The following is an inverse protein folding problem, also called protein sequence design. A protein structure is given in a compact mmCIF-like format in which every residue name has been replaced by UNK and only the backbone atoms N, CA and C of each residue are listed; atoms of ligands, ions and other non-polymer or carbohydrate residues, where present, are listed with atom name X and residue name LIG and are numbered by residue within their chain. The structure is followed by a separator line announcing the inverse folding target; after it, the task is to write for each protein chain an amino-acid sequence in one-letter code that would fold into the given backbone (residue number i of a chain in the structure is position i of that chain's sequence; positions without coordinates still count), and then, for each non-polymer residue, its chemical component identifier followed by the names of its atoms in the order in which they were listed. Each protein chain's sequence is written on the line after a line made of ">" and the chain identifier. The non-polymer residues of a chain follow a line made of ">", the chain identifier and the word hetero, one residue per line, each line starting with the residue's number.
data_IF_324296524549
#
_entry.id   IF_324296524549
#
_cell.length_a   1.000
_cell.length_b   1.000
_cell.length_c   1.000
_cell.angle_alpha   90.00
_cell.angle_beta   90.00
_cell.angle_gamma   90.00
#
_symmetry.space_group_name_H-M   'P 1'
#
loop_
_entity.id
_entity.type
_entity.pdbx_description
1 polymer ?
#
# COMPACT_ATOMS: atom_id res chain seq x y z
N UNK A 1 -13.67 -5.82 -28.47
CA UNK A 1 -14.08 -5.08 -26.73
C UNK A 1 -13.55 -5.76 -25.76
N UNK A 2 -14.41 -6.91 -25.48
CA UNK A 2 -13.98 -7.83 -24.10
C UNK A 2 -12.80 -8.53 -24.59
N UNK A 3 -12.79 -9.79 -26.01
CA UNK A 3 -12.20 -10.19 -25.97
C UNK A 3 -10.33 -9.77 -26.00
N UNK A 4 -10.32 -8.68 -26.83
CA UNK A 4 -8.54 -8.05 -26.68
C UNK A 4 -8.44 -7.51 -25.17
N UNK A 5 -9.34 -7.16 -24.25
CA UNK A 5 -9.12 -6.93 -23.34
C UNK A 5 -8.76 -8.06 -22.01
N UNK A 6 -9.49 -9.06 -22.29
CA UNK A 6 -9.18 -10.93 -22.00
C UNK A 6 -7.79 -11.21 -21.96
N UNK A 7 -7.30 -10.92 -23.56
CA UNK A 7 -6.02 -11.14 -23.66
C UNK A 7 -5.07 -10.56 -22.91
N UNK A 8 -5.15 -9.22 -23.15
CA UNK A 8 -4.35 -8.58 -21.83
C UNK A 8 -3.84 -9.17 -20.71
N UNK A 9 -5.28 -9.05 -19.94
CA UNK A 9 -5.30 -9.53 -18.74
C UNK A 9 -4.36 -10.76 -18.51
N UNK A 10 -5.39 -11.78 -19.22
CA UNK A 10 -4.32 -12.91 -19.54
C UNK A 10 -2.92 -13.06 -19.81
N UNK A 11 -2.34 -12.41 -20.57
CA UNK A 11 -0.72 -12.24 -20.82
C UNK A 11 -0.03 -11.32 -20.09
N UNK A 12 -0.64 -10.22 -19.19
CA UNK A 12 -0.08 -10.05 -17.74
C UNK A 12 -0.92 -10.70 -16.19
N UNK A 13 -1.43 -11.51 -16.66
CA UNK A 13 -2.19 -12.39 -15.36
C UNK A 13 -1.02 -12.56 -14.09
N UNK A 14 0.40 -12.42 -14.41
CA UNK A 14 1.19 -12.61 -13.51
C UNK A 14 1.36 -10.88 -12.91
N UNK A 15 0.69 -10.33 -13.04
CA UNK A 15 0.64 -8.98 -12.56
C UNK A 15 -0.75 -8.89 -11.31
N UNK A 16 -1.02 -9.98 -11.37
CA UNK A 16 -2.23 -10.41 -10.41
C UNK A 16 -2.01 -11.32 -9.54
N UNK A 17 -2.26 -10.93 -8.04
CA UNK A 17 -2.07 -11.86 -7.21
C UNK A 17 -3.73 -11.62 -5.72
N UNK A 18 -3.61 -12.93 -5.38
CA UNK A 18 -4.75 -13.02 -4.12
C UNK A 18 -4.13 -12.49 -2.75
N UNK A 19 -5.12 -12.72 -1.71
CA UNK A 19 -4.22 -12.52 -0.73
C UNK A 19 -3.53 -13.24 0.17
N UNK A 20 -3.79 -14.56 -0.53
CA UNK A 20 -2.54 -15.77 0.02
C UNK A 20 -1.48 -15.69 -0.96
N UNK A 21 -1.18 -15.35 -1.83
CA UNK A 21 -0.28 -15.53 -2.56
C UNK A 21 0.86 -14.23 -1.74
N UNK A 22 2.27 -14.68 -2.53
CA UNK A 22 3.09 -14.64 -2.16
C UNK A 22 3.36 -12.75 -2.66
N UNK A 23 3.44 -11.86 -1.98
CA UNK A 23 3.33 -10.01 -2.35
C UNK A 23 4.75 -10.30 -3.55
N UNK A 24 4.43 -8.99 -3.69
CA UNK A 24 5.13 -8.31 -4.90
C UNK A 24 6.26 -7.70 -3.73
N UNK A 25 7.43 -7.39 -4.76
CA UNK A 25 9.21 -7.11 -4.37
C UNK A 25 9.43 -6.26 -5.27
N UNK A 26 9.54 -4.50 -4.50
CA UNK A 26 9.51 -3.59 -5.15
C UNK A 26 10.81 -3.39 -5.13
N UNK A 27 12.03 -3.57 -5.96
CA UNK A 27 13.16 -3.63 -5.26
C UNK A 27 13.80 -2.19 -6.01
N UNK A 28 14.64 -1.41 -5.05
CA UNK A 28 15.53 -0.42 -5.28
C UNK A 28 14.97 0.96 -4.62
N UNK A 29 13.68 0.31 -4.04
CA UNK A 29 13.14 1.61 -3.61
C UNK A 29 12.76 0.68 -1.54
N UNK A 30 14.08 1.00 -1.16
CA UNK A 30 13.88 0.38 0.45
C UNK A 30 13.53 1.36 0.97
N UNK A 31 12.55 1.23 2.17
CA UNK A 31 12.13 2.07 2.93
C UNK A 31 12.98 2.06 4.39
N UNK A 32 13.38 3.86 4.52
CA UNK A 32 14.28 3.91 5.31
C UNK A 32 13.78 4.74 6.52
N UNK A 33 14.32 4.98 8.17
CA UNK A 33 13.12 5.63 8.94
C UNK A 33 14.20 6.65 9.89
N UNK A 34 14.32 8.39 9.21
CA UNK A 34 15.19 8.68 10.04
C UNK A 34 14.63 9.36 11.21
N UNK A 35 15.19 9.72 12.78
CA UNK A 35 14.51 9.83 13.59
C UNK A 35 15.43 11.13 13.93
N UNK A 36 14.35 12.24 14.33
CA UNK A 36 15.30 13.41 15.09
C UNK A 36 16.14 13.68 16.46
N UNK A 37 16.20 12.20 17.15
CA UNK A 37 16.82 11.94 18.51
C UNK A 37 17.69 10.40 18.27
N UNK A 38 18.89 10.70 18.73
CA UNK A 38 19.68 9.48 19.08
C UNK A 38 19.53 8.84 19.89
N UNK A 39 20.44 7.75 20.15
CA UNK A 39 20.59 6.91 21.03
C UNK A 39 21.31 7.41 22.53
N UNK A 40 20.93 7.03 23.34
CA UNK A 40 19.57 5.60 24.09
C UNK A 40 18.33 6.91 23.72
N UNK A 41 17.39 5.63 23.02
CA UNK A 41 16.69 6.19 22.37
C UNK A 41 15.74 6.37 23.88
N UNK A 42 14.02 7.95 23.53
CA UNK A 42 13.52 8.06 24.14
C UNK A 42 12.69 6.37 25.29
N UNK A 43 12.49 6.41 26.41
CA UNK A 43 11.42 5.22 26.63
C UNK A 43 10.30 5.43 26.02
N UNK A 44 9.45 6.79 25.68
CA UNK A 44 8.26 6.69 24.62
C UNK A 44 8.37 5.26 23.35
N UNK A 45 9.68 4.78 22.93
CA UNK A 45 9.89 4.36 21.86
C UNK A 45 9.62 2.78 21.96
N UNK A 46 10.16 2.39 24.00
CA UNK A 46 10.05 1.37 24.44
C UNK A 46 9.08 0.85 24.96
N UNK A 47 7.53 0.88 24.27
CA UNK A 47 6.54 0.37 24.73
C UNK A 47 6.43 -1.28 25.23
N UNK A 48 5.22 -1.20 25.88
CA UNK A 48 5.06 -2.17 26.71
C UNK A 48 4.21 -3.19 25.43
N UNK A 49 3.63 -4.34 25.21
CA UNK A 49 2.03 -4.92 25.08
C UNK A 49 1.18 -4.32 25.65
N UNK A 50 0.14 -4.09 24.73
CA UNK A 50 -1.36 -4.05 25.31
C UNK A 50 -1.81 -5.38 26.45
N UNK A 51 -2.22 -4.94 26.86
CA UNK A 51 -3.49 -5.92 27.88
C UNK A 51 -4.44 -6.93 26.63
N UNK A 52 -4.26 -7.25 26.34
CA UNK A 52 -5.52 -7.97 25.07
C UNK A 52 -6.76 -9.13 26.17
N UNK A 53 -7.80 -8.95 25.58
CA UNK A 53 -8.89 -9.96 26.00
C UNK A 53 -8.56 -11.29 25.04
N UNK A 54 -9.09 -12.51 25.26
CA UNK A 54 -8.81 -13.69 24.59
C UNK A 54 -8.87 -13.41 23.23
N UNK A 55 -10.07 -13.49 22.90
CA UNK A 55 -10.48 -13.08 21.09
C UNK A 55 -9.83 -12.18 20.67
N UNK A 56 -9.03 -11.25 20.87
CA UNK A 56 -8.18 -10.45 20.68
C UNK A 56 -6.78 -11.04 20.34
N UNK A 57 -6.19 -11.89 21.82
CA UNK A 57 -5.21 -12.56 21.61
C UNK A 57 -4.95 -13.79 20.17
N UNK A 58 -6.66 -14.57 20.30
CA UNK A 58 -6.44 -15.28 19.52
C UNK A 58 -6.11 -14.60 17.49
N UNK A 59 -7.13 -13.69 17.40
CA UNK A 59 -6.93 -12.90 16.06
C UNK A 59 -5.65 -12.48 16.15
N UNK A 60 -4.77 -11.84 17.24
CA UNK A 60 -3.64 -11.03 16.63
C UNK A 60 -2.97 -12.28 16.52
N UNK A 61 -2.55 -13.57 17.33
CA UNK A 61 -1.56 -14.82 16.66
C UNK A 61 -1.95 -15.06 15.50
N UNK A 62 -3.25 -14.95 14.91
CA UNK A 62 -3.20 -15.39 13.48
C UNK A 62 -2.41 -14.54 12.63
N UNK A 63 -3.23 -13.02 12.51
CA UNK A 63 -3.20 -11.85 11.90
C UNK A 63 -0.74 -11.68 11.69
N UNK A 64 -0.84 -12.01 12.89
CA UNK A 64 1.09 -12.25 12.84
C UNK A 64 1.56 -13.66 12.21
N UNK A 65 1.13 -14.63 12.63
CA UNK A 65 0.80 -15.95 11.77
C UNK A 65 0.81 -16.00 10.01
N UNK A 66 -0.01 -15.48 9.35
CA UNK A 66 -0.24 -15.05 8.34
C UNK A 66 0.71 -13.91 7.74
N UNK A 67 1.47 -12.84 8.38
CA UNK A 67 2.24 -11.91 8.12
C UNK A 67 3.23 -12.37 7.81
N UNK A 68 3.95 -13.54 8.76
CA UNK A 68 5.05 -14.14 9.03
C UNK A 68 5.34 -15.33 7.67
N UNK A 69 4.01 -15.59 7.06
CA UNK A 69 3.71 -16.97 6.12
C UNK A 69 4.33 -15.90 4.93
N UNK A 70 3.55 -14.39 4.85
CA UNK A 70 3.80 -13.44 3.28
C UNK A 70 4.99 -12.86 3.30
N UNK A 71 5.82 -13.22 4.87
CA UNK A 71 7.24 -12.81 4.23
C UNK A 71 7.56 -11.09 5.18
N UNK A 72 6.23 -10.77 5.61
CA UNK A 72 6.56 -9.31 6.13
C UNK A 72 6.80 -9.24 7.14
N UNK A 73 6.59 -10.16 8.01
CA UNK A 73 6.86 -9.72 9.84
C UNK A 73 8.15 -11.40 9.90
N UNK A 74 9.19 -11.12 10.78
CA UNK A 74 10.08 -12.37 11.31
C UNK A 74 9.77 -12.02 12.54
N UNK A 75 10.32 -13.42 13.61
CA UNK A 75 9.88 -13.47 14.74
C UNK A 75 11.88 -12.43 14.91
N UNK A 76 11.64 -12.25 16.23
CA UNK A 76 13.18 -11.65 16.92
C UNK A 76 13.61 -12.67 17.93
N UNK A 77 14.79 -12.77 17.60
CA UNK A 77 15.91 -13.85 18.28
C UNK A 77 15.83 -13.05 19.49
N UNK A 78 16.08 -14.84 20.55
CA UNK A 78 16.42 -14.38 21.79
C UNK A 78 18.03 -12.83 21.83
N UNK A 79 18.51 -13.23 21.19
CA UNK A 79 19.75 -12.64 21.48
C UNK A 79 20.12 -11.17 20.65
N UNK A 80 18.86 -11.25 20.33
CA UNK A 80 18.78 -9.91 19.27
C UNK A 80 18.38 -8.60 20.48
N UNK A 81 19.51 -7.58 20.50
CA UNK A 81 19.01 -6.53 21.35
C UNK A 81 18.09 -5.86 20.95
N UNK A 82 16.90 -5.32 21.72
CA UNK A 82 15.41 -4.93 21.09
C UNK A 82 15.71 -3.02 22.14
N UNK A 83 15.66 -2.04 21.04
CA UNK A 83 15.77 -0.86 22.11
C UNK A 83 14.04 -0.10 21.64
N UNK A 84 13.72 -0.57 20.44
CA UNK A 84 12.28 0.18 20.15
C UNK A 84 11.34 -0.91 19.87
N UNK A 85 10.05 -0.58 20.96
CA UNK A 85 9.14 -1.80 20.80
C UNK A 85 7.76 -1.37 20.43
N UNK A 86 7.28 -1.48 19.30
CA UNK A 86 5.32 -0.82 19.40
C UNK A 86 4.48 -1.54 19.69
N UNK A 87 3.98 -1.43 20.47
CA UNK A 87 2.23 -2.64 20.68
C UNK A 87 1.94 -2.59 19.56
N UNK A 88 0.79 -3.67 19.57
CA UNK A 88 0.05 -3.81 18.38
C UNK A 88 -1.75 -3.66 19.01
N UNK A 89 -2.49 -3.13 18.49
CA UNK A 89 -3.77 -3.59 18.57
C UNK A 89 -4.57 -4.24 17.66
N UNK A 90 -5.73 -4.76 17.89
CA UNK A 90 -6.91 -5.26 17.17
C UNK A 90 -8.24 -4.46 16.89
N UNK A 91 -8.56 -4.16 15.75
CA UNK A 91 -9.78 -3.33 15.95
C UNK A 91 -10.63 -4.34 14.85
N UNK A 92 -11.98 -3.69 14.80
CA UNK A 92 -12.98 -4.70 14.69
C UNK A 92 -13.90 -3.91 13.96
N UNK A 93 -13.92 -4.56 12.60
CA UNK A 93 -14.85 -3.38 11.78
C UNK A 93 -15.84 -4.57 10.78
N UNK A 94 -17.12 -4.75 11.06
CA UNK A 94 -18.15 -5.73 10.29
C UNK A 94 -17.70 -7.21 10.33
N UNK A 95 -17.11 -7.76 11.63
CA UNK A 95 -16.82 -8.51 11.89
C UNK A 95 -15.45 -9.39 11.40
N UNK A 96 -14.32 -8.37 10.59
CA UNK A 96 -13.04 -8.15 10.30
C UNK A 96 -12.33 -8.05 11.20
N UNK A 97 -11.39 -8.27 11.73
CA UNK A 97 -10.54 -8.09 12.90
C UNK A 97 -9.15 -7.42 11.95
N UNK A 98 -8.75 -6.50 12.19
CA UNK A 98 -7.62 -5.78 11.82
C UNK A 98 -6.35 -5.58 12.65
N UNK A 99 -5.06 -5.64 12.64
CA UNK A 99 -4.03 -6.18 13.10
C UNK A 99 -3.45 -4.68 12.77
N UNK A 100 -2.90 -3.56 13.74
CA UNK A 100 -2.81 -1.89 13.86
C UNK A 100 -1.41 -1.63 14.73
N UNK A 101 -0.26 -1.54 14.20
CA UNK A 101 1.21 -1.04 15.15
C UNK A 101 0.58 0.82 15.43
N UNK A 102 0.10 0.86 16.73
CA UNK A 102 0.81 1.82 17.23
C UNK A 102 2.11 2.56 17.22
N UNK A 103 2.07 3.04 15.79
CA UNK A 103 3.31 3.63 15.75
C UNK A 103 3.28 5.22 16.14
N UNK A 104 2.20 5.63 16.90
CA UNK A 104 2.64 7.44 17.12
C UNK A 104 3.47 7.49 17.83
N UNK A 105 3.66 7.14 18.88
CA UNK A 105 5.49 6.98 19.35
C UNK A 105 6.41 7.16 18.46
N UNK A 106 6.52 6.68 17.73
CA UNK A 106 7.44 6.32 16.94
C UNK A 106 7.33 8.30 15.59
N UNK A 107 6.75 7.68 15.23
CA UNK A 107 5.97 8.93 14.11
C UNK A 107 6.51 10.56 14.96
N UNK A 108 6.40 10.79 16.31
CA UNK A 108 6.72 11.92 16.81
C UNK A 108 7.91 11.78 16.51
N UNK A 109 8.98 10.98 16.98
CA UNK A 109 10.37 11.37 16.61
C UNK A 109 10.89 11.19 15.07
N UNK A 110 9.91 10.67 14.26
CA UNK A 110 10.50 10.62 12.65
C UNK A 110 10.13 11.86 11.84
N UNK A 111 11.51 11.93 11.37
CA UNK A 111 11.45 12.97 10.54
C UNK A 111 10.43 13.49 9.55
N UNK A 112 10.12 14.21 9.19
CA UNK A 112 9.48 14.36 8.38
C UNK A 112 9.22 14.14 7.22
N UNK A 113 8.79 13.99 6.02
CA UNK A 113 9.00 13.50 4.44
C UNK A 113 8.02 14.43 4.27
N UNK A 114 8.30 15.54 3.33
CA UNK A 114 7.12 16.15 3.05
C UNK A 114 6.99 16.22 0.87
N UNK A 115 7.14 15.00 0.33
CA UNK A 115 7.28 14.44 -0.48
C UNK A 115 5.84 15.13 -1.19
N UNK A 116 5.66 15.85 -2.36
CA UNK A 116 4.39 15.94 -2.85
C UNK A 116 3.37 15.11 -3.20
N UNK A 117 2.23 14.92 -2.48
CA UNK A 117 1.51 13.70 -3.03
C UNK A 117 -0.05 14.46 -3.90
N UNK A 118 0.11 13.84 -5.04
CA UNK A 118 -1.33 14.37 -5.81
C UNK A 118 -2.68 14.41 -4.69
N UNK A 119 -2.85 15.99 -5.38
CA UNK A 119 -4.28 16.55 -4.80
C UNK A 119 -5.44 16.06 -5.80
N UNK A 120 -6.55 14.91 -5.10
CA UNK A 120 -7.33 14.25 -5.52
C UNK A 120 -8.64 15.66 -6.70
N UNK A 121 -8.39 16.67 -6.10
CA UNK A 121 -9.31 17.80 -6.71
C UNK A 121 -8.69 17.80 -8.45
N UNK A 122 -7.26 18.36 -8.31
CA UNK A 122 -6.64 18.66 -9.44
C UNK A 122 -6.52 17.14 -10.59
N UNK A 123 -6.71 16.45 -9.92
CA UNK A 123 -6.51 14.93 -10.54
C UNK A 123 -7.85 14.57 -11.30
N UNK A 124 -8.76 15.25 -10.44
CA UNK A 124 -10.59 14.43 -11.04
C UNK A 124 -10.97 15.66 -12.17
N UNK A 125 -10.70 16.62 -12.70
CA UNK A 125 -10.94 17.52 -13.63
C UNK A 125 -10.14 16.80 -14.75
N UNK A 126 -9.47 16.03 -14.94
CA UNK A 126 -8.66 15.36 -16.19
C UNK A 126 -9.53 14.52 -16.40
N UNK A 127 -10.22 13.75 -15.54
CA UNK A 127 -11.26 12.61 -15.62
C UNK A 127 -12.87 12.85 -16.37
N UNK A 128 -12.67 14.37 -16.28
CA UNK A 128 -14.17 14.71 -17.00
C UNK A 128 -13.95 14.44 -18.86
N UNK A 129 -12.96 14.24 -19.37
CA UNK A 129 -11.93 13.67 -21.07
C UNK A 129 -12.49 12.07 -21.20
N UNK A 130 -12.55 11.49 -19.96
CA UNK A 130 -11.89 10.09 -20.18
C UNK A 130 -13.64 9.72 -21.01
N UNK A 131 -13.06 8.51 -21.77
CA UNK A 131 -14.71 7.99 -21.97
C UNK A 131 -14.04 6.50 -21.75
N UNK A 132 -13.00 5.92 -21.57
CA UNK A 132 -12.97 4.25 -20.92
C UNK A 132 -12.05 4.80 -19.29
N UNK A 133 -12.18 4.05 -18.71
CA UNK A 133 -11.74 4.33 -16.95
C UNK A 133 -11.73 2.65 -16.71
N UNK A 134 -10.05 3.06 -16.10
CA UNK A 134 -9.88 1.93 -15.67
C UNK A 134 -9.41 2.01 -13.78
N UNK A 135 -9.62 1.36 -13.25
CA UNK A 135 -9.28 1.50 -11.74
C UNK A 135 -9.17 -0.10 -11.16
N UNK A 136 -7.46 0.09 -10.91
CA UNK A 136 -6.70 -0.87 -9.99
C UNK A 136 -6.29 -0.39 -8.85
N UNK A 137 -6.12 -1.54 -7.91
CA UNK A 137 -5.66 -1.51 -6.51
C UNK A 137 -3.88 -2.45 -6.31
N UNK A 138 -3.45 -1.87 -5.56
CA UNK A 138 -2.01 -2.40 -5.58
C UNK A 138 -2.55 -3.32 -3.84
N UNK A 139 -1.99 -4.39 -4.38
CA UNK A 139 -2.70 -5.77 -3.07
C UNK A 139 -1.71 -5.48 -1.89
N UNK A 140 -2.09 -5.40 -0.58
CA UNK A 140 -1.58 -4.81 0.47
C UNK A 140 -0.14 -3.73 0.10
N UNK A 141 -0.48 -2.78 -0.52
CA UNK A 141 0.40 -2.08 -1.03
C UNK A 141 1.78 -1.71 -0.91
N UNK A 142 1.85 -0.84 0.67
CA UNK A 142 3.02 -0.76 1.68
C UNK A 142 3.85 -2.04 1.74
N UNK A 143 3.12 -2.92 1.72
CA UNK A 143 3.60 -4.24 2.42
C UNK A 143 4.71 -4.80 1.13
N UNK A 144 4.79 -4.13 0.19
CA UNK A 144 5.45 -4.84 -1.27
C UNK A 144 6.82 -3.61 -1.60
N UNK A 145 6.68 -2.95 -0.40
CA UNK A 145 8.08 -2.23 -0.27
C UNK A 145 8.68 -2.91 0.64
N UNK A 146 10.09 -2.94 0.47
CA UNK A 146 11.61 -3.29 1.42
C UNK A 146 11.77 -2.39 2.32
N UNK A 147 11.69 -2.80 3.86
CA UNK A 147 12.96 -2.41 4.66
C UNK A 147 14.28 -2.60 4.74
N UNK A 148 15.29 -0.92 5.09
CA UNK A 148 16.48 -1.43 5.27
C UNK A 148 16.51 -1.94 6.67
N UNK A 149 17.26 -2.64 6.67
CA UNK A 149 18.24 -3.44 7.88
C UNK A 149 17.95 -2.25 9.28
N UNK A 150 18.33 -1.25 9.05
CA UNK A 150 18.24 -0.34 10.11
C UNK A 150 16.59 0.30 10.42
N UNK A 151 15.93 0.33 9.66
CA UNK A 151 14.40 0.76 9.93
C UNK A 151 13.19 -0.25 10.23
N UNK A 152 13.82 -1.69 9.87
CA UNK A 152 13.65 -3.48 10.58
C UNK A 152 13.25 -2.75 12.05
N UNK A 153 14.83 -2.62 12.52
CA UNK A 153 14.77 -2.45 13.83
C UNK A 153 14.04 -1.31 14.83
N UNK A 154 13.47 -0.43 14.01
CA UNK A 154 12.75 0.60 14.52
C UNK A 154 11.57 0.60 14.69
N UNK A 155 10.94 -0.65 13.61
CA UNK A 155 9.64 -1.24 13.28
C UNK A 155 9.20 -2.36 14.14
N UNK A 156 9.95 -2.71 15.40
CA UNK A 156 10.01 -3.65 15.88
C UNK A 156 8.31 -3.79 16.65
N UNK A 157 7.38 -4.67 17.04
CA UNK A 157 6.34 -4.50 17.10
C UNK A 157 6.12 -5.71 18.77
N UNK A 158 5.68 -5.84 19.55
CA UNK A 158 5.22 -6.23 20.61
C UNK A 158 3.85 -6.87 20.88
N UNK A 159 3.95 -8.16 20.68
CA UNK A 159 2.68 -8.41 21.53
C UNK A 159 2.82 -9.98 22.17
N UNK A 160 1.47 -10.31 23.12
CA UNK A 160 1.38 -10.80 24.29
C UNK A 160 2.24 -12.24 23.99
N UNK A 161 2.24 -12.86 22.50
CA UNK A 161 3.48 -13.95 21.84
C UNK A 161 4.74 -13.23 21.53
N UNK A 162 5.28 -12.36 22.01
CA UNK A 162 6.64 -11.66 21.80
C UNK A 162 6.96 -10.70 21.03
N UNK A 163 7.88 -10.52 20.69
CA UNK A 163 8.30 -9.30 19.83
C UNK A 163 9.09 -9.97 18.41
N UNK A 164 8.55 -9.06 17.58
CA UNK A 164 8.57 -9.37 15.68
C UNK A 164 9.04 -7.97 15.48
N UNK A 165 9.18 -8.40 13.79
CA UNK A 165 10.25 -7.21 13.34
C UNK A 165 9.71 -7.19 11.47
N UNK A 166 8.98 -6.19 11.23
CA UNK A 166 8.66 -5.96 10.01
C UNK A 166 10.13 -6.27 8.88
N UNK A 167 9.54 -6.85 8.14
CA UNK A 167 10.57 -6.98 6.39
C UNK A 167 10.39 -5.91 5.74
N UNK A 168 8.81 -5.41 5.93
CA UNK A 168 8.33 -4.98 4.28
C UNK A 168 7.72 -3.28 5.32
N UNK A 169 7.27 -2.33 4.63
CA UNK A 169 6.92 -1.45 5.17
C UNK A 169 5.19 -1.60 5.95
N UNK A 170 4.97 -0.90 6.79
CA UNK A 170 3.48 -1.49 7.43
C UNK A 170 3.20 -0.22 7.50
N UNK A 171 1.42 -0.37 7.47
CA UNK A 171 0.31 0.78 7.27
C UNK A 171 0.87 1.71 8.50
N UNK A 172 0.68 2.87 9.04
CA UNK A 172 0.62 3.76 9.83
C UNK A 172 1.64 4.69 10.05
N UNK A 173 3.23 4.15 9.69
CA UNK A 173 4.13 5.44 9.75
C UNK A 173 3.99 6.12 8.87
N UNK A 174 4.88 7.43 9.41
CA UNK A 174 4.46 9.03 9.14
C UNK A 174 4.84 8.82 7.34
N UNK A 175 5.71 8.66 6.63
CA UNK A 175 5.96 8.81 5.67
C UNK A 175 5.82 7.64 5.02
N UNK A 176 4.30 6.54 5.27
CA UNK A 176 4.61 5.69 4.50
C UNK A 176 3.96 6.71 3.03
N UNK A 177 2.62 7.31 3.03
CA UNK A 177 2.22 8.22 1.36
C UNK A 177 3.30 8.46 1.41
N UNK A 178 4.67 8.95 1.54
CA UNK A 178 5.28 9.98 1.10
C UNK A 178 6.33 9.34 0.61
N UNK A 179 6.78 7.99 0.33
CA UNK A 179 7.84 7.00 0.31
C UNK A 179 6.73 6.66 -0.96
N UNK A 180 5.72 5.93 -0.78
CA UNK A 180 5.42 5.55 -1.56
C UNK A 180 4.91 6.03 -2.85
N UNK A 181 4.51 7.35 -3.00
CA UNK A 181 4.34 8.32 -3.81
C UNK A 181 5.37 8.89 -4.57
N UNK A 182 6.41 9.07 -4.15
CA UNK A 182 7.95 9.40 -4.64
C UNK A 182 8.62 7.95 -5.49
N UNK A 183 8.30 6.60 -5.09
CA UNK A 183 8.55 5.51 -5.59
C UNK A 183 7.57 5.21 -6.52
N UNK A 184 6.23 5.76 -6.72
CA UNK A 184 5.34 5.82 -8.01
C UNK A 184 5.46 6.68 -8.89
N UNK A 185 6.03 8.00 -8.82
CA UNK A 185 6.20 8.81 -9.22
C UNK A 185 8.01 8.54 -10.19
N UNK A 186 8.63 7.81 -9.68
CA UNK A 186 9.78 7.34 -10.52
C UNK A 186 9.43 5.77 -11.01
N UNK A 187 8.89 5.20 -10.88
CA UNK A 187 7.98 3.60 -12.14
C UNK A 187 7.25 4.76 -12.94
N UNK A 188 6.59 5.14 -13.26
CA UNK A 188 5.55 6.24 -13.98
C UNK A 188 5.58 7.41 -14.43
N UNK A 189 7.02 8.24 -14.98
CA UNK A 189 7.08 9.46 -14.61
C UNK A 189 6.61 9.99 -16.04
N UNK A 190 6.97 9.51 -17.19
CA UNK A 190 6.10 9.89 -18.72
C UNK A 190 4.35 9.80 -18.18
N UNK A 191 3.64 8.48 -17.78
CA UNK A 191 2.29 8.65 -17.70
C UNK A 191 1.93 9.24 -16.93
N UNK A 192 2.44 9.87 -15.17
CA UNK A 192 1.73 10.98 -14.77
C UNK A 192 1.92 12.40 -15.62
N UNK A 193 2.82 12.30 -16.03
CA UNK A 193 3.55 13.56 -16.83
C UNK A 193 2.48 13.93 -17.86
N UNK A 194 1.73 12.74 -18.57
CA UNK A 194 0.71 13.10 -19.75
C UNK A 194 -0.42 13.22 -18.86
N UNK A 195 -0.66 12.70 -17.59
CA UNK A 195 -2.02 12.98 -16.98
C UNK A 195 -2.94 11.77 -17.28
N UNK A 196 -2.93 11.14 -17.87
CA UNK A 196 -3.61 9.66 -18.18
C UNK A 196 -3.69 8.62 -17.63
N UNK A 197 -2.66 8.82 -16.66
CA UNK A 197 -2.37 7.69 -15.74
C UNK A 197 -2.48 8.60 -14.11
N UNK A 198 -3.57 8.38 -13.25
CA UNK A 198 -3.32 8.52 -11.97
C UNK A 198 -2.77 7.47 -10.71
N UNK A 199 -1.99 8.04 -9.65
CA UNK A 199 -1.83 7.15 -8.90
C UNK A 199 -1.79 7.69 -7.60
N UNK A 200 -2.76 7.56 -7.24
CA UNK A 200 -2.82 7.85 -5.73
C UNK A 200 -2.81 6.49 -4.67
N UNK A 201 -1.33 6.62 -4.37
CA UNK A 201 -0.94 5.91 -2.88
C UNK A 201 -1.28 4.52 -3.23
N UNK A 202 -2.34 3.65 -2.78
CA UNK A 202 -2.62 2.13 -3.86
C UNK A 202 -3.55 2.20 -4.91
N UNK A 203 -4.34 2.64 -5.26
CA UNK A 203 -5.30 3.14 -6.30
C UNK A 203 -4.39 4.08 -7.68
N UNK A 204 -4.43 3.01 -8.46
CA UNK A 204 -4.09 3.03 -10.04
C UNK A 204 -5.32 3.37 -10.69
N UNK A 205 -5.39 4.88 -11.31
CA UNK A 205 -6.57 4.88 -12.57
C UNK A 205 -6.31 5.25 -13.85
N UNK A 206 -6.52 4.75 -14.96
CA UNK A 206 -5.83 4.77 -16.25
C UNK A 206 -7.56 5.63 -17.32
N UNK A 207 -6.98 6.22 -17.70
CA UNK A 207 -7.71 7.31 -18.14
C UNK A 207 -8.05 7.33 -19.86
N UNK A 208 -9.11 7.28 -21.19
CA UNK A 208 -8.73 7.45 -22.27
C UNK A 208 -9.90 7.55 -23.04
N UNK A 209 -9.60 7.98 -24.07
CA UNK A 209 -10.76 8.58 -25.15
C UNK A 209 -11.16 7.41 -26.15
N UNK A 210 -10.34 6.82 -26.35
CA UNK A 210 -11.09 5.40 -27.15
C UNK A 210 -10.28 4.46 -26.79
N UNK A 211 -11.03 3.48 -26.94
CA UNK A 211 -10.88 1.97 -27.12
C UNK A 211 -9.53 1.13 -27.10
N UNK A 212 -8.92 1.49 -27.62
CA UNK A 212 -7.83 1.07 -28.85
C UNK A 212 -6.47 1.53 -27.71
N UNK A 213 -6.59 2.96 -27.35
CA UNK A 213 -6.00 3.91 -27.17
C UNK A 213 -5.76 2.83 -25.32
N UNK A 214 -6.78 2.69 -25.12
CA UNK A 214 -7.12 2.24 -23.20
C UNK A 214 -6.80 0.98 -23.29
N UNK A 215 -6.42 0.21 -24.56
CA UNK A 215 -5.54 -1.03 -24.49
C UNK A 215 -4.43 -0.91 -24.58
N UNK A 216 -3.67 0.17 -24.95
CA UNK A 216 -2.45 0.35 -25.14
C UNK A 216 -1.88 0.52 -23.64
N UNK A 217 -2.66 1.90 -23.27
CA UNK A 217 -2.56 2.35 -22.07
C UNK A 217 -2.24 1.55 -20.72
N UNK A 218 -3.52 0.45 -21.24
CA UNK A 218 -3.25 -0.88 -20.33
C UNK A 218 -2.10 -1.25 -20.00
N UNK A 219 -1.72 -1.76 -21.34
CA UNK A 219 -0.68 -3.13 -21.48
C UNK A 219 0.38 -1.89 -21.25
N UNK A 220 0.60 -1.08 -21.25
CA UNK A 220 1.86 -0.17 -20.83
C UNK A 220 2.67 0.15 -19.65
N UNK A 221 1.16 -0.05 -18.56
CA UNK A 221 0.91 -0.17 -17.17
C UNK A 221 1.01 -1.16 -16.35
N UNK A 222 0.28 -2.49 -17.13
CA UNK A 222 0.56 -3.53 -16.72
C UNK A 222 2.10 -4.43 -16.65
N UNK A 223 2.77 -4.28 -18.31
CA UNK A 223 4.01 -4.13 -18.20
C UNK A 223 5.20 -3.79 -17.06
N UNK A 224 4.83 -2.24 -17.31
CA UNK A 224 5.30 -1.78 -15.74
C UNK A 224 5.38 -2.32 -14.52
N UNK A 225 4.35 -2.86 -13.95
CA UNK A 225 3.83 -3.12 -12.91
C UNK A 225 4.95 -4.24 -12.86
N UNK A 226 4.30 -5.27 -13.73
CA UNK A 226 5.50 -6.68 -13.92
C UNK A 226 7.11 -6.46 -13.64
N UNK A 227 7.54 -5.19 -14.38
CA UNK A 227 9.23 -5.83 -14.34
C UNK A 227 9.47 -5.20 -12.92
N UNK A 228 8.64 -4.52 -12.38
CA UNK A 228 8.95 -3.87 -11.21
C UNK A 228 8.57 -4.66 -9.83
N UNK A 229 7.88 -5.95 -10.03
CA UNK A 229 7.47 -6.97 -9.75
C UNK A 229 6.08 -6.24 -8.70
N UNK A 230 5.65 -5.57 -8.99
CA UNK A 230 4.25 -5.01 -8.26
C UNK A 230 3.31 -5.98 -8.09
N UNK A 231 2.35 -6.02 -7.37
CA UNK A 231 0.98 -7.22 -7.42
C UNK A 231 -0.12 -6.24 -7.64
N UNK A 232 -1.44 -6.33 -8.47
CA UNK A 232 -2.50 -6.22 -8.37
C UNK A 232 -3.52 -7.25 -8.13
N UNK A 233 -4.55 -6.10 -6.70
CA UNK A 233 -5.64 -7.09 -6.48
C UNK A 233 -6.58 -7.30 -7.28
N UNK A 234 -6.88 -8.19 -8.23
CA UNK A 234 -7.66 -8.44 -9.26
C UNK A 234 -9.39 -8.72 -9.17
N UNK A 235 -9.79 -8.76 -7.61
CA UNK A 235 -10.92 -8.42 -6.96
C UNK A 235 -11.49 -6.93 -6.61
N UNK A 236 -10.88 -6.28 -6.84
CA UNK A 236 -10.35 -5.05 -6.77
C UNK A 236 -10.95 -3.80 -7.79
N UNK A 237 -10.50 -4.81 -8.91
CA UNK A 237 -10.01 -3.93 -10.27
C UNK A 237 -11.62 -3.94 -11.15
N UNK A 238 -11.60 -2.81 -11.72
CA UNK A 238 -12.56 -2.12 -12.64
C UNK A 238 -11.83 -1.60 -14.51
N UNK A 239 -12.16 -2.72 -15.18
CA UNK A 239 -11.72 -2.22 -16.63
C UNK A 239 -12.77 -1.91 -17.20
N UNK A 240 -12.16 -0.78 -17.99
CA UNK A 240 -12.84 -0.36 -18.91
C UNK A 240 -14.35 -0.03 -19.08
N UNK A 241 -14.46 0.48 -17.95
CA UNK A 241 -15.87 1.40 -17.97
C UNK A 241 -16.08 2.84 -18.41
N UNK A 242 -17.45 2.82 -18.66
CA UNK A 242 -17.23 4.65 -18.57
C UNK A 242 -17.77 5.51 -17.29
N UNK A 243 -17.96 5.09 -16.39
CA UNK A 243 -17.90 5.80 -15.45
C UNK A 243 -18.06 4.46 -14.32
N UNK A 244 -16.96 5.03 -13.54
CA UNK A 244 -16.84 4.23 -11.95
C UNK A 244 -16.32 5.14 -10.65
N UNK A 245 -16.96 4.33 -9.70
CA UNK A 245 -16.20 4.66 -8.60
C UNK A 245 -14.54 4.99 -8.26
N UNK A 246 -14.02 6.27 -8.02
CA UNK A 246 -12.73 6.42 -7.57
C UNK A 246 -12.34 7.26 -6.82
N UNK A 247 -11.30 7.06 -5.83
CA UNK A 247 -10.79 8.46 -5.11
C UNK A 247 -11.92 8.60 -3.87
N UNK A 248 -12.68 7.71 -3.93
CA UNK A 248 -14.33 8.81 -3.23
C UNK A 248 -15.24 9.41 -3.73
N UNK A 249 -14.99 9.67 -5.31
CA UNK A 249 -16.02 10.00 -6.41
C UNK A 249 -16.29 9.18 -7.61
N UNK A 250 -17.57 9.89 -8.00
CA UNK A 250 -17.98 8.74 -8.96
C UNK A 250 -17.52 10.24 -10.38
N UNK A 251 -16.69 8.78 -11.11
CA UNK A 251 -16.31 9.57 -12.56
C UNK A 251 -16.66 9.14 -13.43
N UNK A 252 -17.36 9.83 -14.26
CA UNK A 252 -18.12 9.95 -15.50
C UNK A 252 -17.45 10.64 -16.55
N UNK A 253 -17.25 10.37 -18.15
CA UNK A 253 -16.74 10.98 -18.96
C UNK A 253 -17.97 12.28 -19.26
N UNK A 254 -18.40 12.69 -18.20
CA UNK A 254 -19.44 13.85 -18.61
C UNK A 254 -19.90 14.47 -17.21
N UNK A 255 -19.17 13.95 -15.84
CA UNK A 255 -19.69 14.74 -14.90
C UNK A 255 -18.79 14.02 -13.88
N UNK A 256 -18.35 14.48 -12.75
CA UNK A 256 -17.91 14.70 -11.45
C UNK A 256 -19.09 14.31 -10.38
N UNK A 257 -19.47 13.54 -9.67
CA UNK A 257 -20.44 13.38 -8.77
C UNK A 257 -19.24 13.10 -7.29
N UNK A 258 -19.66 13.78 -5.92
CA UNK A 258 -19.04 12.97 -4.45
C UNK A 258 -20.16 11.47 -4.87
N UNK A 259 -18.86 10.35 -4.02
CA UNK A 259 -20.07 9.15 -3.68
C UNK A 259 -21.02 9.28 -2.65
N UNK A 260 -21.89 9.40 -2.49
CA UNK A 260 -23.50 9.37 -1.18
C UNK A 260 -22.49 8.14 -0.94
N UNK A 261 -22.25 7.55 -0.55
CA UNK A 261 -21.97 5.98 0.04
C UNK A 261 -20.80 6.08 0.96
N UNK A 262 -19.96 7.19 1.03
CA UNK A 262 -19.12 7.10 2.22
C UNK A 262 -19.02 8.27 3.26
#
# INVERSE_FOLDING_TARGET
>A
MKEELIEILFQYSKAFASDNEPLGAIKGHEVDIMLNVERPYPPLLRRPAYPDNPSAREALKTHINELMKLGVLRKAGQNEEVEVTTPVIITWHNDKSRMVGDFRALNTYTILDRYPIPRIHETLTQLSKARFITSMVALKGFHQSFLTPHARKLLRIIAHCGIYEYLRMPCGIKNAPSHYQRMINSIFPHELSEIWLIIYIDDIIICSETWQLHLERLSLVLRKILQVNMKISLKKCNFGFHELKALGHVVSGLSLGVDKTK
#
